data_IF_729272384107
#
_entry.id   IF_729272384107
#
_cell.length_a   1.000
_cell.length_b   1.000
_cell.length_c   1.000
_cell.angle_alpha   90.00
_cell.angle_beta   90.00
_cell.angle_gamma   90.00
#
_symmetry.space_group_name_H-M   'P 1'
#
loop_
_entity.id
_entity.type
_entity.pdbx_description
1 polymer ?
#
# COMPACT_ATOMS: atom_id res chain seq x y z
N UNK A 1 -3.82 -6.95 -28.15
CA UNK A 1 -3.24 -6.47 -27.05
C UNK A 1 -2.37 -7.67 -26.52
N UNK A 2 -0.83 -7.31 -26.17
CA UNK A 2 -0.36 -8.08 -25.70
C UNK A 2 -0.02 -7.22 -24.26
N UNK A 3 0.44 -7.79 -22.68
CA UNK A 3 0.73 -7.40 -21.57
C UNK A 3 1.93 -8.23 -21.20
N UNK A 4 3.27 -7.84 -20.79
CA UNK A 4 4.47 -8.14 -20.44
C UNK A 4 4.40 -8.37 -18.63
N UNK A 5 4.28 -9.45 -18.07
CA UNK A 5 4.99 -9.62 -16.57
C UNK A 5 5.61 -9.49 -16.32
N UNK A 6 6.33 -8.62 -15.50
CA UNK A 6 7.66 -8.73 -14.90
C UNK A 6 7.81 -9.71 -13.50
N UNK A 7 7.39 -10.71 -13.42
CA UNK A 7 7.49 -11.57 -12.38
C UNK A 7 8.93 -11.78 -11.70
N UNK A 8 9.85 -11.07 -12.16
CA UNK A 8 10.99 -11.66 -11.22
C UNK A 8 11.52 -10.32 -10.81
N UNK A 9 10.82 -9.20 -11.01
CA UNK A 9 11.07 -8.66 -9.81
C UNK A 9 9.53 -7.86 -9.11
N UNK A 10 8.78 -9.09 -8.33
CA UNK A 10 7.81 -9.32 -7.98
C UNK A 10 8.06 -9.35 -6.39
N UNK A 11 7.61 -9.48 -5.05
CA UNK A 11 7.84 -10.01 -3.88
C UNK A 11 7.31 -11.46 -4.02
N UNK A 12 8.00 -11.98 -2.45
CA UNK A 12 7.91 -13.61 -2.68
C UNK A 12 6.39 -14.20 -3.03
N UNK A 13 5.74 -13.95 -2.41
CA UNK A 13 4.48 -13.98 -2.90
C UNK A 13 3.47 -13.56 -3.91
N UNK A 14 4.03 -12.93 -4.43
CA UNK A 14 3.32 -12.46 -5.80
C UNK A 14 3.26 -13.14 -7.27
N UNK A 15 4.01 -14.39 -7.31
CA UNK A 15 4.01 -15.39 -8.34
C UNK A 15 2.49 -15.66 -8.70
N UNK A 16 1.30 -16.35 -7.99
CA UNK A 16 0.16 -16.45 -8.19
C UNK A 16 -0.69 -15.90 -8.07
N UNK A 17 -0.43 -14.11 -7.78
CA UNK A 17 -1.32 -13.41 -8.52
C UNK A 17 -0.51 -13.28 -9.71
N UNK A 18 0.78 -12.78 -10.37
CA UNK A 18 0.74 -12.80 -11.60
C UNK A 18 0.37 -14.34 -12.58
N UNK A 19 0.27 -15.14 -11.91
CA UNK A 19 -0.36 -16.31 -12.69
C UNK A 19 -1.91 -16.29 -12.85
N UNK A 20 -2.80 -15.61 -11.88
CA UNK A 20 -4.15 -15.14 -12.14
C UNK A 20 -4.54 -14.01 -12.96
N UNK A 21 -3.12 -13.27 -13.06
CA UNK A 21 -3.75 -12.15 -14.08
C UNK A 21 -3.39 -12.70 -15.27
N UNK A 22 -2.19 -13.66 -15.58
CA UNK A 22 -1.95 -13.80 -16.85
C UNK A 22 -2.95 -14.84 -17.25
N UNK A 23 -3.95 -15.67 -16.52
CA UNK A 23 -4.84 -16.70 -16.65
C UNK A 23 -6.31 -15.86 -17.14
N UNK A 24 -6.46 -14.72 -16.81
CA UNK A 24 -7.36 -13.68 -16.75
C UNK A 24 -7.18 -13.35 -17.89
N UNK A 25 -6.42 -13.05 -18.49
CA UNK A 25 -5.67 -12.13 -19.99
C UNK A 25 -5.97 -12.69 -21.05
N UNK A 26 -5.73 -14.14 -20.65
CA UNK A 26 -5.74 -15.22 -22.01
C UNK A 26 -6.93 -15.54 -21.68
N UNK A 27 -8.35 -15.58 -20.86
CA UNK A 27 -9.20 -15.77 -20.86
C UNK A 27 -10.05 -14.88 -22.15
N UNK A 28 -9.73 -13.68 -22.06
CA UNK A 28 -10.16 -12.34 -22.36
C UNK A 28 -9.67 -12.67 -23.95
N UNK A 29 -8.83 -13.68 -24.51
CA UNK A 29 -7.75 -13.45 -25.83
C UNK A 29 -6.61 -11.97 -26.10
N UNK A 30 -6.41 -12.03 -24.82
CA UNK A 30 -5.51 -11.20 -25.10
C UNK A 30 -3.79 -12.21 -24.43
N UNK A 31 -2.81 -11.93 -25.64
CA UNK A 31 -1.49 -12.14 -25.80
C UNK A 31 -0.70 -11.89 -23.90
N UNK A 32 0.31 -12.59 -23.38
CA UNK A 32 0.74 -12.76 -22.16
C UNK A 32 2.66 -13.28 -22.49
N UNK A 33 3.23 -12.76 -22.28
CA UNK A 33 4.83 -12.76 -22.31
C UNK A 33 5.52 -12.19 -20.86
N UNK A 34 6.15 -13.02 -20.56
CA UNK A 34 7.14 -12.88 -18.91
C UNK A 34 8.32 -12.14 -19.15
N UNK A 35 8.80 -11.46 -18.93
CA UNK A 35 9.55 -10.66 -18.21
C UNK A 35 10.06 -9.84 -19.94
N UNK A 36 9.94 -9.98 -20.29
CA UNK A 36 9.82 -9.18 -22.28
C UNK A 36 9.41 -8.14 -22.44
N UNK A 37 10.34 -7.40 -22.45
CA UNK A 37 9.46 -6.07 -22.96
C UNK A 37 8.72 -5.35 -24.03
N UNK A 38 8.71 -6.55 -24.95
CA UNK A 38 7.64 -6.29 -26.21
C UNK A 38 6.11 -6.54 -25.92
N UNK A 39 5.58 -5.84 -24.94
CA UNK A 39 4.50 -5.79 -24.81
C UNK A 39 3.79 -4.31 -24.85
N UNK A 40 2.42 -4.48 -25.18
CA UNK A 40 1.68 -3.57 -25.03
C UNK A 40 1.78 -2.68 -24.04
N UNK A 41 1.38 -3.26 -23.01
CA UNK A 41 1.31 -3.19 -21.47
C UNK A 41 2.01 -3.39 -20.44
N UNK A 42 2.79 -3.05 -19.63
CA UNK A 42 3.72 -4.00 -18.48
C UNK A 42 2.84 -3.69 -17.00
N UNK A 43 2.97 -5.05 -17.17
CA UNK A 43 2.35 -5.78 -15.39
C UNK A 43 3.43 -5.81 -14.54
N UNK A 44 3.57 -5.03 -13.70
CA UNK A 44 4.79 -5.05 -12.32
C UNK A 44 3.99 -5.44 -10.97
N UNK A 45 4.97 -5.54 -10.25
CA UNK A 45 4.49 -5.89 -8.66
C UNK A 45 4.78 -4.46 -8.09
N UNK A 46 3.79 -3.96 -7.15
CA UNK A 46 4.45 -2.61 -6.29
C UNK A 46 4.77 -1.24 -6.89
N UNK A 47 4.68 0.11 -6.42
CA UNK A 47 5.14 1.09 -7.08
C UNK A 47 6.34 1.34 -5.86
N UNK A 48 6.78 0.36 -5.02
CA UNK A 48 7.86 0.53 -4.08
C UNK A 48 9.40 0.56 -4.53
N UNK A 49 10.31 1.78 -4.73
CA UNK A 49 10.96 1.36 -5.48
C UNK A 49 12.72 0.82 -4.36
N UNK A 50 12.62 -0.45 -3.88
CA UNK A 50 13.27 -0.70 -3.09
C UNK A 50 13.58 -2.51 -3.08
N UNK A 51 14.48 -2.96 -2.65
CA UNK A 51 14.64 -4.57 -2.47
C UNK A 51 14.34 -4.74 -3.76
N UNK A 52 13.48 -6.23 -4.09
CA UNK A 52 13.55 -6.61 -5.29
C UNK A 52 13.16 -5.97 -6.51
N UNK A 53 11.26 -4.87 -6.17
CA UNK A 53 10.98 -4.41 -6.53
C UNK A 53 11.72 -3.13 -7.27
N UNK A 54 13.04 -2.87 -6.84
CA UNK A 54 13.74 -1.79 -7.12
C UNK A 54 14.03 -1.56 -8.95
N UNK A 55 14.03 -2.51 -9.40
CA UNK A 55 14.52 -2.54 -10.82
C UNK A 55 12.59 -2.47 -11.47
N UNK A 56 11.60 -2.30 -11.08
CA UNK A 56 10.62 -1.74 -11.64
C UNK A 56 10.47 -0.32 -11.71
N UNK A 57 11.63 0.25 -11.22
CA UNK A 57 11.60 1.65 -11.31
C UNK A 57 11.69 2.04 -12.75
N UNK A 58 12.97 1.21 -13.49
CA UNK A 58 13.12 1.60 -14.63
C UNK A 58 12.46 0.96 -15.58
N UNK A 59 11.38 0.24 -15.67
CA UNK A 59 10.23 0.34 -16.46
C UNK A 59 9.11 1.02 -16.21
N UNK A 60 8.65 1.63 -15.19
CA UNK A 60 8.03 2.51 -14.63
C UNK A 60 8.61 3.66 -15.45
N UNK A 61 9.27 4.27 -15.50
CA UNK A 61 10.55 5.84 -15.80
C UNK A 61 10.02 5.12 -17.11
N UNK A 62 11.07 4.29 -18.00
CA UNK A 62 9.98 4.52 -19.74
C UNK A 62 8.67 4.21 -19.93
N UNK A 63 7.94 3.53 -19.25
CA UNK A 63 6.71 3.41 -19.72
C UNK A 63 5.98 4.83 -19.41
N UNK A 64 6.30 5.74 -18.52
CA UNK A 64 6.07 7.10 -18.24
C UNK A 64 6.77 7.94 -19.37
N UNK A 65 7.68 7.97 -20.15
CA UNK A 65 8.57 8.66 -20.84
C UNK A 65 7.98 8.41 -22.32
N UNK A 66 7.33 6.95 -22.64
CA UNK A 66 6.56 6.55 -23.57
C UNK A 66 4.99 6.61 -23.96
N UNK A 67 4.54 7.05 -22.69
CA UNK A 67 2.95 7.05 -22.64
C UNK A 67 2.35 5.62 -22.39
N UNK A 68 3.43 4.67 -22.33
CA UNK A 68 2.89 2.95 -22.16
C UNK A 68 2.10 2.98 -20.74
N UNK A 69 1.16 2.27 -21.01
CA UNK A 69 0.24 1.91 -19.81
C UNK A 69 1.01 1.08 -19.35
N UNK A 70 0.49 1.06 -17.65
CA UNK A 70 1.27 0.49 -16.74
C UNK A 70 0.32 -0.44 -15.65
N UNK A 71 -0.10 -1.53 -16.06
CA UNK A 71 -0.35 -1.99 -14.47
C UNK A 71 0.31 -2.68 -13.09
N UNK A 72 -0.61 -2.03 -12.39
CA UNK A 72 0.29 -2.24 -11.04
C UNK A 72 -0.39 -3.59 -9.94
N UNK A 73 0.12 -4.62 -9.59
CA UNK A 73 -0.48 -5.80 -8.83
C UNK A 73 0.27 -5.19 -7.37
N UNK A 74 -1.02 -5.41 -6.02
CA UNK A 74 -0.26 -4.93 -5.07
C UNK A 74 -0.92 -5.53 -4.11
N UNK A 75 -0.82 -6.00 -2.63
CA UNK A 75 -1.51 -6.51 -1.60
C UNK A 75 -2.55 -5.87 -1.50
N UNK A 76 -3.54 -6.31 -0.92
CA UNK A 76 -4.58 -5.91 -1.16
C UNK A 76 -4.78 -5.47 0.92
N UNK A 77 -5.64 -4.39 1.03
CA UNK A 77 -5.65 -3.74 2.57
C UNK A 77 -6.57 -4.32 3.33
N UNK A 78 -7.38 -4.74 2.50
CA UNK A 78 -8.41 -6.27 3.31
C UNK A 78 -8.28 -7.46 3.30
N UNK A 79 -8.28 -8.33 4.29
CA UNK A 79 -8.21 -9.41 3.86
C UNK A 79 -7.00 -9.73 3.32
N UNK A 80 -5.70 -9.31 3.79
CA UNK A 80 -4.28 -9.61 3.36
C UNK A 80 -4.43 -11.14 3.16
N UNK A 81 -3.47 -11.04 2.16
CA UNK A 81 -2.86 -12.70 1.66
C UNK A 81 -3.87 -13.40 0.98
N UNK A 82 -5.37 -12.60 0.44
CA UNK A 82 -6.41 -13.25 0.06
C UNK A 82 -7.26 -12.44 -1.25
N UNK A 83 -6.67 -11.20 -0.67
CA UNK A 83 -7.26 -9.70 -1.47
C UNK A 83 -6.10 -9.20 -2.13
N UNK A 84 -6.34 -8.49 -3.46
CA UNK A 84 -5.06 -8.13 -4.29
C UNK A 84 -5.83 -6.84 -4.98
N UNK A 85 -4.75 -5.79 -5.20
CA UNK A 85 -5.32 -4.51 -5.94
C UNK A 85 -4.80 -4.34 -7.12
N UNK A 86 -5.92 -3.85 -7.93
CA UNK A 86 -4.81 -4.20 -9.62
C UNK A 86 -5.35 -2.36 -9.74
N UNK A 87 -4.54 -1.53 -9.97
CA UNK A 87 -4.58 -0.68 -10.66
C UNK A 87 -3.89 -0.18 -11.77
N UNK A 88 -4.33 0.83 -13.20
CA UNK A 88 -3.84 0.77 -13.91
C UNK A 88 -3.32 2.47 -14.32
N UNK A 89 -1.56 2.45 -13.85
CA UNK A 89 -1.27 3.85 -14.38
C UNK A 89 -0.34 4.16 -12.63
N UNK A 90 -0.62 3.23 -11.72
CA UNK A 90 -0.82 3.72 -10.14
C UNK A 90 -1.34 2.52 -9.37
N UNK A 91 -1.35 2.95 -7.95
CA UNK A 91 -1.65 2.05 -7.11
C UNK A 91 -2.26 3.15 -6.31
N UNK A 92 -3.54 2.69 -5.08
CA UNK A 92 -4.23 3.43 -4.05
C UNK A 92 -4.23 5.10 -4.85
N UNK A 93 -3.64 6.11 -4.69
CA UNK A 93 -3.57 7.54 -4.62
C UNK A 93 -3.88 7.70 -6.47
N UNK A 94 -3.16 7.46 -6.91
CA UNK A 94 -3.16 8.08 -8.18
C UNK A 94 -4.08 6.46 -9.65
N UNK A 95 -4.03 5.74 -9.20
CA UNK A 95 -4.49 4.49 -9.81
C UNK A 95 -6.26 5.15 -10.54
N UNK A 96 -5.82 4.47 -11.65
CA UNK A 96 -7.21 4.27 -12.32
C UNK A 96 -7.54 3.09 -12.26
N UNK A 97 -8.70 2.74 -11.80
CA UNK A 97 -9.46 1.42 -11.16
C UNK A 97 -10.64 0.79 -12.43
N UNK A 98 -11.17 1.85 -13.02
CA UNK A 98 -12.14 1.62 -13.48
C UNK A 98 -12.71 2.06 -13.44
N UNK A 99 -14.10 2.24 -14.40
CA UNK A 99 -15.56 3.01 -14.15
C UNK A 99 -16.85 2.05 -14.11
N UNK A 100 -16.00 0.85 -13.69
CA UNK A 100 -16.99 -0.49 -13.38
C UNK A 100 -18.17 -0.37 -11.85
N UNK A 101 -19.13 0.57 -11.88
CA UNK A 101 -20.21 1.26 -11.24
C UNK A 101 -19.94 0.73 -9.98
N UNK A 102 -19.99 1.52 -8.59
CA UNK A 102 -19.78 1.38 -7.08
C UNK A 102 -20.54 0.58 -6.36
N UNK A 103 -20.70 -0.49 -6.81
CA UNK A 103 -21.60 -1.72 -6.28
C UNK A 103 -20.98 -1.95 -5.19
N UNK A 104 -22.22 -3.06 -4.27
CA UNK A 104 -21.22 -3.65 -2.91
C UNK A 104 -21.33 -5.33 -3.11
N UNK A 105 -21.00 -5.55 -4.27
CA UNK A 105 -20.40 -6.64 -4.62
C UNK A 105 -19.70 -7.59 -4.23
N UNK A 106 -18.19 -6.89 -4.27
CA UNK A 106 -17.25 -7.44 -3.71
C UNK A 106 -17.20 -7.38 -2.61
N UNK A 107 -17.67 -6.35 -1.81
CA UNK A 107 -17.75 -5.72 -0.64
C UNK A 107 -18.48 -6.97 0.14
N UNK A 108 -19.89 -7.66 -0.46
CA UNK A 108 -21.01 -8.64 -0.22
C UNK A 108 -20.02 -9.74 -0.06
N UNK A 109 -19.23 -9.94 -1.60
CA UNK A 109 -18.47 -11.27 -1.66
C UNK A 109 -17.51 -11.81 -0.61
N UNK A 110 -16.80 -10.56 -0.08
CA UNK A 110 -15.36 -10.64 0.73
C UNK A 110 -16.12 -10.77 2.10
N UNK A 111 -17.78 -10.99 2.48
CA UNK A 111 -18.21 -10.78 3.57
C UNK A 111 -18.00 -9.38 4.90
N UNK A 112 -17.86 -8.75 3.94
CA UNK A 112 -17.38 -7.27 5.01
C UNK A 112 -18.07 -6.81 5.69
N UNK A 113 -18.28 -6.58 6.81
CA UNK A 113 -19.17 -5.98 7.58
C UNK A 113 -18.41 -4.39 8.00
N UNK A 114 -18.59 -3.74 7.83
CA UNK A 114 -18.90 -2.18 8.63
C UNK A 114 -19.24 -2.11 10.08
N UNK A 115 -18.25 -2.08 10.66
CA UNK A 115 -18.28 -1.97 12.67
C UNK A 115 -19.20 0.02 12.65
N UNK A 116 -19.71 0.04 13.58
CA UNK A 116 -19.93 1.35 14.13
C UNK A 116 -19.10 1.88 14.47
N UNK A 117 -18.64 2.95 13.88
CA UNK A 117 -17.43 4.28 14.91
C UNK A 117 -17.05 4.07 16.16
N UNK A 118 -16.00 3.51 16.43
CA UNK A 118 -15.31 3.90 17.61
C UNK A 118 -15.45 4.90 18.37
N UNK A 119 -16.39 5.73 19.10
CA UNK A 119 -16.17 6.74 19.96
C UNK A 119 -15.83 6.51 21.43
N UNK A 120 -14.96 5.34 21.81
CA UNK A 120 -14.75 5.11 23.14
C UNK A 120 -13.28 4.65 23.26
N UNK A 121 -12.51 4.58 22.21
CA UNK A 121 -11.06 4.78 22.16
C UNK A 121 -10.64 5.74 22.80
N UNK A 122 -9.23 5.61 23.59
CA UNK A 122 -8.61 6.41 24.20
C UNK A 122 -6.97 6.98 23.25
N UNK A 123 -6.81 6.51 22.64
CA UNK A 123 -5.94 7.35 21.28
C UNK A 123 -6.18 7.43 19.90
N UNK A 124 -5.57 8.42 19.65
CA UNK A 124 -5.53 8.97 17.91
C UNK A 124 -3.58 7.82 17.66
N UNK A 125 -4.15 7.36 16.48
CA UNK A 125 -3.09 6.40 15.97
C UNK A 125 -2.33 7.42 14.87
N UNK A 126 -1.28 8.12 14.94
CA UNK A 126 -0.69 8.35 13.62
C UNK A 126 0.22 7.21 13.10
N UNK A 127 0.01 6.59 11.99
CA UNK A 127 0.73 5.68 11.31
C UNK A 127 1.28 6.05 10.12
N UNK A 128 3.11 5.91 10.62
CA UNK A 128 4.00 6.44 9.25
C UNK A 128 3.72 5.48 7.97
N UNK A 129 4.38 6.17 7.02
CA UNK A 129 4.26 5.49 6.00
C UNK A 129 5.63 5.36 5.55
N UNK A 130 6.04 4.58 4.33
CA UNK A 130 6.64 4.20 3.63
C UNK A 130 7.53 5.25 2.85
N UNK A 131 8.59 6.41 3.35
CA UNK A 131 9.23 7.46 2.34
C UNK A 131 9.51 7.33 1.31
N UNK A 132 10.12 6.20 0.66
CA UNK A 132 10.21 5.81 -0.45
C UNK A 132 9.73 5.11 -1.53
N UNK A 133 8.28 4.97 -0.67
CA UNK A 133 7.25 4.67 -1.92
C UNK A 133 7.01 5.85 -2.98
N UNK A 134 6.18 5.44 -3.93
CA UNK A 134 5.54 6.42 -5.10
C UNK A 134 4.64 7.14 -4.41
N UNK A 135 3.89 6.65 -3.87
CA UNK A 135 2.63 6.74 -3.01
C UNK A 135 2.67 7.66 -2.09
N UNK A 136 4.39 8.22 -1.63
CA UNK A 136 4.62 9.45 -0.87
C UNK A 136 5.36 10.21 -1.51
N UNK A 137 5.50 10.14 -2.73
CA UNK A 137 5.99 11.49 -3.45
C UNK A 137 5.43 12.77 -3.80
N UNK A 138 6.30 13.60 -4.00
CA UNK A 138 6.25 14.76 -3.57
C UNK A 138 5.46 15.16 -2.43
N UNK A 139 5.72 14.70 -1.12
CA UNK A 139 5.31 14.75 0.32
C UNK A 139 6.39 15.29 0.82
N UNK A 140 6.24 16.16 1.97
CA UNK A 140 7.56 16.29 2.92
C UNK A 140 7.98 14.67 3.74
N UNK A 141 9.41 15.36 3.81
CA UNK A 141 9.99 14.23 4.97
C UNK A 141 8.67 13.61 5.62
N UNK A 142 9.04 11.76 5.43
CA UNK A 142 8.05 11.29 6.89
C UNK A 142 8.22 11.75 8.58
N UNK A 143 9.72 12.43 9.01
CA UNK A 143 9.71 13.03 10.16
C UNK A 143 8.70 14.38 10.23
N UNK A 144 9.21 15.36 9.13
CA UNK A 144 8.44 16.39 9.46
C UNK A 144 6.91 16.44 9.12
N UNK A 145 6.52 15.59 8.14
CA UNK A 145 4.98 14.84 8.74
C UNK A 145 4.39 14.44 10.07
N UNK A 146 5.39 13.65 10.25
CA UNK A 146 4.51 12.82 11.92
C UNK A 146 4.94 14.35 13.04
N UNK A 147 5.84 15.01 12.74
CA UNK A 147 5.57 16.52 13.72
C UNK A 147 4.50 17.27 13.49
N UNK A 148 4.18 17.49 12.24
CA UNK A 148 2.87 18.27 11.70
C UNK A 148 1.68 17.84 12.47
N UNK A 149 1.75 16.39 12.44
CA UNK A 149 0.42 15.68 12.58
C UNK A 149 0.19 15.47 14.10
N UNK A 150 1.13 15.36 15.00
CA UNK A 150 1.78 15.58 16.37
C UNK A 150 0.92 16.74 17.00
N UNK A 151 1.44 17.86 16.48
CA UNK A 151 1.23 19.33 16.57
C UNK A 151 -0.60 19.50 16.23
N UNK A 152 -0.92 19.26 15.66
CA UNK A 152 -1.99 19.45 14.55
C UNK A 152 -3.23 18.46 15.71
N UNK A 153 -2.76 17.11 15.86
CA UNK A 153 -3.83 16.75 16.96
C UNK A 153 -3.53 17.05 18.24
N UNK A 154 -2.42 17.87 18.93
CA UNK A 154 -2.65 18.37 20.21
C UNK A 154 -3.14 19.71 19.99
N UNK A 155 -3.76 20.56 18.99
CA UNK A 155 -4.15 21.56 18.94
C UNK A 155 -5.85 21.32 19.13
N UNK A 156 -6.16 19.96 18.39
CA UNK A 156 -7.76 19.95 18.36
C UNK A 156 -7.98 18.66 19.93
N UNK A 157 -7.02 17.82 20.37
CA UNK A 157 -7.00 16.99 21.10
C UNK A 157 -6.32 16.99 22.63
N UNK A 158 -6.95 16.31 23.62
CA UNK A 158 -5.86 16.31 24.49
C UNK A 158 -5.60 14.49 24.62
N UNK A 159 -6.07 14.01 23.74
CA UNK A 159 -5.97 12.32 23.72
C UNK A 159 -4.85 12.18 23.46
N UNK A 160 -4.02 11.37 24.04
CA UNK A 160 -2.78 10.17 24.23
C UNK A 160 -2.78 10.08 22.49
N UNK A 161 -1.65 10.37 21.84
CA UNK A 161 -1.67 9.69 20.54
C UNK A 161 -0.26 8.74 20.53
N UNK A 162 -0.50 7.29 19.67
CA UNK A 162 0.13 6.84 19.31
C UNK A 162 0.74 6.67 18.10
N UNK A 163 2.28 6.87 17.79
CA UNK A 163 3.13 6.81 17.41
C UNK A 163 3.48 5.44 16.42
N UNK A 164 3.42 5.28 15.70
CA UNK A 164 3.47 3.63 14.71
C UNK A 164 4.24 4.27 13.23
N UNK A 165 5.55 4.18 13.43
CA UNK A 165 6.51 4.22 12.21
C UNK A 165 6.18 2.63 11.07
N UNK A 166 6.48 3.28 10.26
CA UNK A 166 6.33 2.17 9.40
C UNK A 166 7.87 1.23 9.16
N UNK A 167 7.76 -0.48 9.38
CA UNK A 167 8.46 -1.04 10.02
C UNK A 167 9.98 -1.18 8.81
N UNK A 168 9.85 -0.84 8.20
CA UNK A 168 11.07 -0.72 6.92
C UNK A 168 11.00 0.55 6.55
N UNK A 169 10.80 1.54 7.21
CA UNK A 169 11.36 3.14 7.66
C UNK A 169 11.38 3.86 8.79
N UNK A 170 12.17 3.36 9.50
CA UNK A 170 12.03 3.51 10.98
C UNK A 170 12.68 5.37 10.85
N UNK A 171 12.01 5.74 11.83
CA UNK A 171 12.12 7.26 12.07
C UNK A 171 13.33 7.60 13.53
N UNK A 172 13.91 8.68 13.60
CA UNK A 172 14.54 9.27 15.10
C UNK A 172 12.96 8.84 15.77
N UNK A 173 13.79 9.55 17.20
CA UNK A 173 12.35 8.72 18.42
C UNK A 173 12.59 10.74 18.56
N UNK A 174 11.65 11.21 17.22
CA UNK A 174 10.82 12.40 17.68
C UNK A 174 9.70 12.88 18.71
N UNK A 175 9.15 11.42 18.60
CA UNK A 175 7.88 11.69 20.02
C UNK A 175 8.51 11.97 21.09
N UNK A 176 9.47 12.23 21.37
CA UNK A 176 10.20 12.40 22.82
C UNK A 176 10.22 14.25 22.98
N UNK A 177 9.88 14.65 21.85
CA UNK A 177 9.68 16.44 22.35
C UNK A 177 8.45 16.38 22.68
N UNK A 178 7.52 15.87 22.53
CA UNK A 178 5.97 15.96 22.86
C UNK A 178 5.52 15.26 24.04
N UNK A 179 4.47 15.46 25.35
CA UNK A 179 4.00 14.81 25.96
C UNK A 179 3.00 13.97 25.57
N UNK A 180 2.54 13.08 26.32
CA UNK A 180 1.22 12.40 25.86
C UNK A 180 1.74 11.71 23.97
N UNK A 181 2.69 11.44 23.78
CA UNK A 181 3.31 10.74 22.68
C UNK A 181 3.87 9.45 23.16
N UNK A 182 3.85 8.16 22.59
CA UNK A 182 4.39 7.00 22.55
C UNK A 182 4.48 6.46 21.49
N UNK A 183 5.33 6.05 20.91
CA UNK A 183 6.12 5.06 20.18
C UNK A 183 5.76 3.72 20.56
N UNK A 184 4.88 3.26 19.90
CA UNK A 184 4.95 1.26 19.22
C UNK A 184 5.81 1.19 17.94
N UNK A 185 6.21 0.43 18.23
CA UNK A 185 7.12 -0.42 16.59
C UNK A 185 6.06 -1.54 16.55
N UNK A 186 5.92 -1.53 15.63
CA UNK A 186 4.95 -2.98 14.72
C UNK A 186 5.83 -4.40 14.97
N UNK A 187 5.62 -5.43 15.62
CA UNK A 187 6.38 -6.29 15.49
C UNK A 187 6.11 -7.42 14.37
N UNK A 188 6.60 -8.12 13.51
CA UNK A 188 6.33 -8.95 12.88
C UNK A 188 6.15 -10.24 13.55
N UNK A 189 4.69 -10.86 12.69
CA UNK A 189 4.49 -11.94 13.42
C UNK A 189 5.08 -13.38 12.59
N UNK A 190 5.26 -14.36 13.55
CA UNK A 190 6.57 -15.67 13.52
C UNK A 190 5.73 -16.07 12.12
N UNK A 191 6.70 -16.71 11.54
CA UNK A 191 6.23 -17.26 10.31
C UNK A 191 5.27 -16.46 8.72
N UNK A 192 5.15 -15.13 9.09
CA UNK A 192 4.49 -13.86 7.94
C UNK A 192 5.58 -13.47 7.89
N UNK A 193 5.39 -12.55 6.06
CA UNK A 193 6.59 -11.78 5.89
C UNK A 193 5.83 -10.19 6.11
N UNK A 194 4.61 -10.32 5.93
CA UNK A 194 4.27 -9.03 5.60
C UNK A 194 3.20 -8.66 7.41
N UNK A 195 2.51 -9.89 7.77
CA UNK A 195 1.72 -9.69 8.83
C UNK A 195 2.53 -9.12 10.07
N UNK A 196 1.71 -7.95 10.89
CA UNK A 196 2.31 -7.31 11.95
C UNK A 196 1.43 -7.65 12.88
N UNK A 197 1.86 -7.85 14.37
CA UNK A 197 1.18 -7.66 15.72
C UNK A 197 0.29 -6.23 16.19
N UNK A 198 -0.69 -5.66 15.37
CA UNK A 198 -1.24 -4.76 15.28
C UNK A 198 -2.95 -4.56 16.27
N UNK A 199 -3.08 -4.04 17.40
CA UNK A 199 -4.14 -3.98 18.25
C UNK A 199 -4.75 -2.47 17.58
N UNK A 200 -6.02 -2.32 17.48
CA UNK A 200 -6.65 -1.30 16.89
C UNK A 200 -7.57 -0.96 18.32
N UNK A 201 -8.07 -1.75 19.41
CA UNK A 201 -8.85 -2.00 19.97
C UNK A 201 -9.31 -0.72 20.62
N UNK A 202 -8.21 0.12 21.00
CA UNK A 202 -8.49 1.27 22.23
C UNK A 202 -7.88 2.81 21.06
N UNK A 203 -8.15 2.11 19.96
CA UNK A 203 -7.74 3.09 18.74
C UNK A 203 -9.07 4.33 18.55
N UNK A 204 -8.94 5.44 18.65
CA UNK A 204 -10.16 6.58 18.33
C UNK A 204 -10.36 6.77 17.04
N UNK A 205 -9.07 6.83 16.29
CA UNK A 205 -8.96 7.45 15.41
C UNK A 205 -7.61 7.43 14.25
N UNK A 206 -7.23 6.67 13.50
CA UNK A 206 -6.11 6.66 12.77
C UNK A 206 -5.68 7.60 12.00
N UNK A 207 -4.46 8.46 11.23
CA UNK A 207 -4.02 9.39 10.81
C UNK A 207 -3.00 8.34 10.05
N UNK A 208 -2.71 8.47 8.50
CA UNK A 208 -1.74 8.17 7.73
C UNK A 208 -1.87 8.61 6.39
#
# INVERSE_FOLDING_TARGET
MKFSLWSNYGALNSREVFDAFASGAKSLGYDVVWNDPNGDVDVIWSVLWSGRMAKNKAIWDRNLAQSKPTVVLEVGGIKRGTTWKVGLNGINRDAYFGDMGNNSDRATLLSLELKPWNTNGTYVLIAGQHERSEQWRNQPRMSKWVLDMIQSVQAHSDRPIIFRPHPRCPLPAIEREFKNVIRQTPRQLPGSYDDFDMDFNDIYCTIS
#
